data_IF_360574661072
#
_entry.id   IF_360574661072
#
_cell.length_a   1.000
_cell.length_b   1.000
_cell.length_c   1.000
_cell.angle_alpha   90.00
_cell.angle_beta   90.00
_cell.angle_gamma   90.00
#
_symmetry.space_group_name_H-M   'P 1'
#
loop_
_entity.id
_entity.type
_entity.pdbx_description
1 polymer ?
#
# COMPACT_ATOMS: atom_id res chain seq x y z
N UNK A 1 16.03 11.56 -34.97
CA UNK A 1 15.65 11.48 -34.12
C UNK A 1 14.73 9.91 -34.57
N UNK A 2 15.04 8.58 -34.86
CA UNK A 2 14.77 7.63 -35.26
C UNK A 2 13.23 7.46 -34.92
N UNK A 3 11.97 7.44 -35.67
CA UNK A 3 10.43 7.35 -35.53
C UNK A 3 10.52 6.24 -35.87
N UNK A 4 11.01 5.48 -34.88
CA UNK A 4 10.56 3.67 -34.70
C UNK A 4 9.24 3.51 -34.18
N UNK A 5 8.35 3.23 -35.22
CA UNK A 5 6.72 2.68 -34.51
C UNK A 5 7.27 1.51 -34.02
N UNK A 6 7.04 1.44 -32.81
CA UNK A 6 6.72 -0.24 -31.81
C UNK A 6 5.16 -0.79 -31.87
N UNK A 7 5.06 -2.23 -32.08
CA UNK A 7 3.69 -2.73 -31.93
C UNK A 7 3.65 -2.89 -30.63
N UNK A 8 2.02 -2.65 -30.43
CA UNK A 8 1.27 -2.81 -29.22
C UNK A 8 2.08 -3.39 -28.27
N UNK A 9 2.45 -3.01 -26.71
CA UNK A 9 3.39 -3.76 -25.91
C UNK A 9 4.50 -3.91 -26.14
N UNK A 10 5.47 -3.59 -27.11
CA UNK A 10 6.63 -3.38 -27.45
C UNK A 10 7.54 -1.96 -27.13
N UNK A 11 6.93 -1.40 -26.50
CA UNK A 11 7.90 0.15 -26.32
C UNK A 11 8.59 -0.42 -25.50
N UNK A 12 9.76 -0.11 -25.23
CA UNK A 12 11.01 -0.28 -24.36
C UNK A 12 10.55 0.16 -23.04
N UNK A 13 9.92 1.29 -22.91
CA UNK A 13 9.73 1.90 -21.66
C UNK A 13 8.18 1.32 -21.01
N UNK A 14 7.84 0.24 -21.99
CA UNK A 14 6.28 -0.27 -21.19
C UNK A 14 7.20 -1.89 -20.84
N UNK A 15 7.91 -2.03 -21.49
CA UNK A 15 8.30 -3.57 -21.12
C UNK A 15 9.75 -2.97 -19.79
N UNK A 16 10.12 -2.00 -19.83
CA UNK A 16 10.69 -1.61 -18.53
C UNK A 16 10.23 -1.60 -17.24
N UNK A 17 8.79 -1.40 -17.41
CA UNK A 17 7.68 -1.03 -16.72
C UNK A 17 6.83 -2.14 -15.71
N UNK A 18 6.96 -3.44 -16.53
CA UNK A 18 6.53 -4.38 -16.40
C UNK A 18 7.82 -5.29 -15.19
N UNK A 19 7.80 -4.99 -14.19
CA UNK A 19 8.16 -5.64 -13.04
C UNK A 19 7.29 -7.14 -13.24
N UNK A 20 8.28 -8.24 -14.40
CA UNK A 20 7.54 -9.52 -14.27
C UNK A 20 7.60 -10.69 -13.57
N UNK A 21 8.52 -10.43 -12.21
CA UNK A 21 8.59 -11.35 -11.42
C UNK A 21 9.08 -11.27 -9.80
N UNK A 22 8.57 -10.04 -9.83
CA UNK A 22 8.54 -9.62 -7.91
C UNK A 22 7.62 -9.01 -7.53
N UNK A 23 6.76 -8.05 -8.18
CA UNK A 23 5.53 -7.36 -8.03
C UNK A 23 6.62 -5.84 -6.74
N UNK A 24 5.20 -5.24 -6.05
CA UNK A 24 5.80 -4.84 -5.21
C UNK A 24 6.18 -4.94 -4.30
N UNK A 25 7.84 -4.89 -3.55
CA UNK A 25 8.54 -5.48 -2.33
C UNK A 25 7.42 -5.46 -1.41
N UNK A 26 7.39 -6.69 -0.76
CA UNK A 26 6.57 -6.29 0.40
C UNK A 26 7.83 -5.59 1.79
N UNK A 27 6.85 -4.53 2.42
CA UNK A 27 7.75 -3.41 3.04
C UNK A 27 8.05 -4.86 4.39
N UNK A 28 7.89 -5.79 5.06
CA UNK A 28 8.00 -6.80 5.89
C UNK A 28 8.51 -8.14 5.43
N UNK A 29 8.93 -8.20 4.61
CA UNK A 29 9.33 -9.55 3.93
C UNK A 29 8.14 -11.00 3.87
N UNK A 30 7.38 -10.63 4.21
CA UNK A 30 6.04 -11.46 4.02
C UNK A 30 4.86 -11.26 3.61
N UNK A 31 4.19 -11.91 2.93
CA UNK A 31 2.59 -11.17 1.75
C UNK A 31 1.68 -10.96 3.16
N UNK A 32 1.01 -9.86 2.75
CA UNK A 32 0.33 -9.54 3.30
C UNK A 32 -1.19 -10.52 3.25
N UNK A 33 -2.11 -10.97 3.90
CA UNK A 33 -3.18 -11.94 4.05
C UNK A 33 -4.42 -11.03 4.09
N UNK A 34 -5.90 -11.15 3.44
CA UNK A 34 -6.83 -9.98 3.87
C UNK A 34 -7.35 -10.43 4.95
N UNK A 35 -7.94 -9.72 6.12
CA UNK A 35 -8.22 -9.79 7.02
C UNK A 35 -9.74 -9.39 7.22
N UNK A 36 -10.69 -9.23 7.35
CA UNK A 36 -12.37 -8.22 7.69
C UNK A 36 -12.08 -7.75 8.41
N UNK A 37 -12.62 -6.26 9.08
CA UNK A 37 -12.78 -5.51 10.27
C UNK A 37 -14.44 -5.15 10.23
N UNK A 38 -14.48 -5.56 11.39
CA UNK A 38 -16.24 -4.98 11.44
C UNK A 38 -15.90 -3.56 11.95
N UNK A 39 -16.36 -2.34 11.74
CA UNK A 39 -16.70 -0.90 12.68
C UNK A 39 -17.31 -0.13 11.54
N UNK A 40 -18.01 0.21 12.38
CA UNK A 40 -19.28 2.08 12.29
C UNK A 40 -18.23 2.80 11.00
N UNK A 41 -19.85 3.47 10.17
CA UNK A 41 -18.72 4.22 9.24
C UNK A 41 -18.01 5.45 9.70
N UNK A 42 -18.18 6.34 10.74
CA UNK A 42 -17.86 6.82 11.28
C UNK A 42 -16.12 6.59 12.01
N UNK A 43 -16.54 5.12 12.73
CA UNK A 43 -14.95 4.28 13.37
C UNK A 43 -13.96 4.45 11.31
N UNK A 44 -14.69 4.37 10.75
CA UNK A 44 -14.10 3.90 9.47
C UNK A 44 -13.18 5.89 8.70
N UNK A 45 -14.35 6.32 8.60
CA UNK A 45 -13.76 7.73 8.45
C UNK A 45 -12.17 8.12 9.11
N UNK A 46 -12.72 7.72 10.91
CA UNK A 46 -11.65 8.35 11.75
C UNK A 46 -10.52 7.51 11.57
N UNK A 47 -10.55 6.11 10.89
CA UNK A 47 -9.30 5.65 10.68
C UNK A 47 -8.43 6.10 9.48
N UNK A 48 -9.54 6.68 8.88
CA UNK A 48 -8.37 6.94 7.68
C UNK A 48 -7.60 8.55 7.93
N UNK A 49 -8.40 9.13 8.30
CA UNK A 49 -7.79 10.31 9.15
C UNK A 49 -6.40 9.90 9.76
N UNK A 50 -6.78 9.19 10.63
CA UNK A 50 -5.70 8.71 11.44
C UNK A 50 -4.46 8.40 10.81
N UNK A 51 -4.48 7.26 10.05
CA UNK A 51 -3.37 6.79 9.13
C UNK A 51 -2.99 7.82 8.44
N UNK A 52 -3.65 8.89 7.70
CA UNK A 52 -2.80 10.41 7.11
C UNK A 52 -2.34 10.88 8.16
N UNK A 53 -2.66 11.12 9.66
CA UNK A 53 -1.88 11.96 10.12
C UNK A 53 -0.38 11.54 10.76
N UNK A 54 -0.28 9.52 10.61
CA UNK A 54 0.79 8.79 10.81
C UNK A 54 1.43 8.88 10.07
N UNK A 55 1.81 9.64 8.64
CA UNK A 55 2.19 9.20 7.38
C UNK A 55 1.89 8.27 6.63
N UNK A 56 0.65 7.22 7.41
CA UNK A 56 0.31 5.64 6.38
C UNK A 56 -0.63 6.25 5.21
N UNK A 57 0.23 5.50 3.73
CA UNK A 57 -0.60 5.19 2.79
C UNK A 57 -1.61 4.89 3.10
N UNK A 58 -2.35 3.88 3.73
CA UNK A 58 -3.89 3.23 3.92
C UNK A 58 -3.90 2.93 5.32
N UNK A 59 -5.35 2.14 5.65
CA UNK A 59 -5.63 2.09 6.68
C UNK A 59 -5.24 0.38 7.43
N UNK A 60 -4.79 0.10 6.20
CA UNK A 60 -4.14 -1.05 6.16
C UNK A 60 -3.07 -1.27 6.28
N UNK A 61 -1.95 0.07 5.72
CA UNK A 61 -0.23 0.29 6.48
C UNK A 61 -0.84 0.53 7.49
N UNK A 62 -1.76 1.73 8.67
CA UNK A 62 -1.69 1.50 9.51
C UNK A 62 -1.91 0.82 10.17
N UNK A 63 -2.51 -0.26 10.25
CA UNK A 63 -2.87 -1.18 11.12
C UNK A 63 -1.94 -2.06 11.55
N UNK A 64 -0.86 -2.29 10.08
CA UNK A 64 0.36 -3.16 10.00
C UNK A 64 1.55 -2.32 10.90
N UNK A 65 1.32 -1.31 10.93
CA UNK A 65 2.61 -0.31 11.75
C UNK A 65 2.26 -0.42 13.29
N UNK A 66 1.14 -0.14 13.59
CA UNK A 66 0.72 -0.48 15.17
C UNK A 66 1.08 -1.90 15.50
N UNK A 67 0.34 -2.89 14.82
CA UNK A 67 0.69 -4.26 15.12
C UNK A 67 1.93 -4.52 15.60
N UNK A 68 3.12 -3.75 14.69
CA UNK A 68 4.00 -3.72 14.66
C UNK A 68 5.59 -2.77 15.54
N UNK A 69 4.39 -2.07 16.25
CA UNK A 69 5.34 -1.13 16.84
C UNK A 69 5.72 -0.27 16.37
N UNK A 70 5.80 0.09 15.65
CA UNK A 70 6.02 1.24 14.43
C UNK A 70 5.54 2.70 14.64
N UNK A 71 4.19 2.56 14.55
CA UNK A 71 3.51 3.66 15.27
C UNK A 71 2.48 3.36 16.82
N UNK A 72 2.64 4.36 17.72
CA UNK A 72 2.03 4.50 18.55
C UNK A 72 0.62 5.28 18.96
N UNK A 73 0.08 4.39 19.74
CA UNK A 73 -1.23 5.09 20.01
C UNK A 73 -1.85 5.16 21.54
N UNK A 74 -1.43 6.50 22.00
CA UNK A 74 -1.91 6.51 23.54
C UNK A 74 -3.61 6.54 23.37
N UNK A 75 -4.25 5.51 24.34
CA UNK A 75 -5.93 4.93 24.35
C UNK A 75 -5.61 4.81 25.82
N UNK A 76 -6.68 5.86 25.88
CA UNK A 76 -7.51 6.11 27.27
C UNK A 76 -8.76 5.18 27.52
N UNK A 77 -8.77 4.22 28.71
CA UNK A 77 -9.53 3.68 28.47
C UNK A 77 -10.76 4.65 29.44
#
# INVERSE_FOLDING_TARGET
MSNQQYSQGQHPNSLSNLTYHQGRKSDFGQRKKTRGVSITDEGWENMKSLASKHGCSSVSDFLEKIARGIVELKASA
#
